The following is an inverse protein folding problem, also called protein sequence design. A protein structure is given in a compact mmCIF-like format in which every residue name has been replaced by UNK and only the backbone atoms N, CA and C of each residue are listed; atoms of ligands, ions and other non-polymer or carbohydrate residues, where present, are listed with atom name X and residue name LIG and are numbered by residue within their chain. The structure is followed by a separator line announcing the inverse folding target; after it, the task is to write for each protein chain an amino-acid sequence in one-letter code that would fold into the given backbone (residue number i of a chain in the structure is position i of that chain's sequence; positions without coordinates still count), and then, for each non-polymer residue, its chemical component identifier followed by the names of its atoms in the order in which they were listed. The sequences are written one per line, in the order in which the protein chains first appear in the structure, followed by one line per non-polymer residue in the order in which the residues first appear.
data_IF_377731259199
#
_entry.id   IF_377731259199
#
_cell.length_a   1.000
_cell.length_b   1.000
_cell.length_c   1.000
_cell.angle_alpha   90.00
_cell.angle_beta   90.00
_cell.angle_gamma   90.00
#
_symmetry.space_group_name_H-M   'P 1'
#
loop_
_entity.id
_entity.type
_entity.pdbx_description
1 polymer ?
#
# COMPACT_ATOMS: atom_id res chain seq x y z
N UNK A 1 2.53 79.91 11.78
CA UNK A 1 1.76 79.29 11.30
C UNK A 1 1.89 78.23 10.54
N UNK A 2 0.86 77.16 11.12
CA UNK A 2 1.37 75.91 10.21
C UNK A 2 1.31 74.77 11.44
N UNK A 3 0.70 73.80 11.56
CA UNK A 3 -0.63 73.30 10.38
C UNK A 3 -0.20 71.75 10.56
N UNK A 4 -0.97 70.86 11.25
CA UNK A 4 -0.18 69.39 11.55
C UNK A 4 -1.36 68.98 10.78
N UNK A 5 -0.41 67.53 10.12
CA UNK A 5 -0.95 66.47 9.55
C UNK A 5 -1.39 65.01 10.28
N UNK A 6 -2.11 64.46 10.49
CA UNK A 6 -2.67 63.28 11.11
C UNK A 6 -2.49 61.99 10.36
N UNK A 7 -1.72 60.96 10.51
CA UNK A 7 -1.05 60.02 10.31
C UNK A 7 -2.15 59.31 10.46
N UNK A 8 -2.88 58.58 10.15
CA UNK A 8 -4.24 57.18 10.12
C UNK A 8 -3.57 55.79 9.98
N UNK A 9 -2.92 55.17 11.05
CA UNK A 9 -2.48 53.58 10.81
C UNK A 9 -4.04 52.63 10.58
N UNK A 10 -3.77 51.69 9.82
CA UNK A 10 -4.99 50.86 9.64
C UNK A 10 -4.76 49.60 10.21
N UNK A 11 -5.15 49.48 11.39
CA UNK A 11 -4.90 47.88 11.97
C UNK A 11 -5.85 47.03 11.10
N UNK A 12 -5.15 46.24 9.92
CA UNK A 12 -5.97 45.44 9.02
C UNK A 12 -6.10 44.42 10.11
N UNK A 13 -7.11 44.08 10.98
CA UNK A 13 -7.83 42.98 11.64
C UNK A 13 -8.07 41.83 10.86
N UNK A 14 -6.96 40.43 10.65
CA UNK A 14 -7.46 39.44 10.22
C UNK A 14 -8.50 38.63 10.95
N UNK A 15 -9.86 38.96 10.10
CA UNK A 15 -10.76 38.40 10.54
C UNK A 15 -10.67 36.72 11.06
N UNK A 16 -10.85 36.15 12.11
CA UNK A 16 -10.70 34.60 12.23
C UNK A 16 -11.67 34.01 11.81
N UNK A 17 -11.49 32.89 11.00
CA UNK A 17 -12.17 31.63 10.53
C UNK A 17 -12.38 30.81 11.40
N UNK A 18 -13.53 30.76 12.45
CA UNK A 18 -13.37 29.61 13.51
C UNK A 18 -13.99 28.84 13.51
N UNK A 19 -13.97 27.98 11.82
CA UNK A 19 -14.65 26.81 11.34
C UNK A 19 -14.00 25.97 12.40
N UNK A 20 -15.01 25.29 13.38
CA UNK A 20 -15.40 23.95 14.19
C UNK A 20 -14.20 22.99 13.29
N UNK A 21 -13.00 23.51 13.77
CA UNK A 21 -11.55 22.72 13.36
C UNK A 21 -11.69 22.19 14.72
N UNK A 22 -11.42 20.50 15.05
CA UNK A 22 -11.04 19.37 15.73
C UNK A 22 -9.75 19.93 15.74
N UNK A 23 -8.86 19.25 16.67
CA UNK A 23 -7.27 20.05 17.10
C UNK A 23 -6.43 19.58 15.86
N UNK A 24 -6.61 20.93 14.63
CA UNK A 24 -5.81 20.37 13.68
C UNK A 24 -4.39 19.80 13.87
N UNK A 25 -4.17 18.96 13.14
CA UNK A 25 -2.59 18.41 13.12
C UNK A 25 -1.93 19.41 13.40
N UNK A 26 -1.06 19.79 13.88
CA UNK A 26 -0.02 20.25 14.44
C UNK A 26 1.75 20.13 13.73
N UNK A 27 2.06 20.92 12.98
CA UNK A 27 3.40 20.87 12.24
C UNK A 27 3.92 19.58 13.36
N UNK A 28 3.86 20.55 14.69
CA UNK A 28 5.01 19.66 15.74
C UNK A 28 4.37 18.29 15.61
N UNK A 29 3.37 17.80 15.98
CA UNK A 29 2.91 16.58 15.62
C UNK A 29 3.59 15.69 13.86
N UNK A 30 3.45 16.32 12.91
CA UNK A 30 4.39 15.45 11.83
C UNK A 30 5.78 15.58 12.37
N UNK A 31 6.33 16.67 13.09
CA UNK A 31 7.82 16.48 13.50
C UNK A 31 8.55 15.49 14.18
N UNK A 32 7.11 14.54 14.99
CA UNK A 32 7.08 13.48 15.87
C UNK A 32 7.01 12.09 15.38
N UNK A 33 7.08 12.05 14.05
CA UNK A 33 6.67 10.58 13.05
C UNK A 33 8.63 10.27 12.79
N UNK A 34 8.65 9.10 13.25
CA UNK A 34 10.03 7.99 12.81
C UNK A 34 9.68 7.76 11.22
N UNK A 35 10.05 8.40 10.61
CA UNK A 35 10.19 7.68 9.22
C UNK A 35 11.67 6.53 8.73
N UNK A 36 11.19 5.11 8.16
CA UNK A 36 12.04 4.27 8.04
C UNK A 36 11.93 4.01 6.26
N UNK A 37 12.59 4.37 5.52
CA UNK A 37 12.71 3.79 3.98
C UNK A 37 13.91 3.25 3.15
N UNK A 38 12.99 2.43 1.97
CA UNK A 38 13.97 2.05 1.26
C UNK A 38 13.87 2.03 -0.61
N UNK A 39 14.38 1.71 -1.28
CA UNK A 39 14.07 1.84 -2.65
C UNK A 39 14.10 0.45 -3.14
N UNK A 40 13.03 0.30 -4.05
CA UNK A 40 13.10 -1.12 -4.84
C UNK A 40 13.23 -0.95 -6.24
N UNK A 41 13.81 -2.05 -6.88
CA UNK A 41 14.16 -2.18 -7.92
C UNK A 41 13.94 -3.58 -8.78
N UNK A 42 13.07 -3.23 -8.76
CA UNK A 42 12.67 -4.65 -9.61
C UNK A 42 12.52 -5.20 -10.66
N UNK A 43 12.89 -6.16 -11.11
CA UNK A 43 12.78 -7.16 -12.34
C UNK A 43 11.58 -7.67 -12.46
N UNK A 44 10.96 -8.08 -13.75
CA UNK A 44 9.71 -8.58 -14.28
C UNK A 44 9.79 -9.69 -13.59
N UNK A 45 10.17 -10.26 -12.75
CA UNK A 45 9.98 -11.98 -12.39
C UNK A 45 9.66 -11.49 -10.71
N UNK A 46 10.39 -10.36 -10.32
CA UNK A 46 10.26 -10.35 -8.88
C UNK A 46 9.13 -10.10 -8.61
N UNK A 47 8.67 -10.77 -6.82
CA UNK A 47 7.89 -10.19 -6.06
C UNK A 47 8.36 -9.79 -5.20
N UNK A 48 7.59 -9.67 -3.75
CA UNK A 48 7.28 -9.64 -2.52
C UNK A 48 6.51 -10.54 -1.97
N UNK A 49 6.65 -11.66 -1.33
CA UNK A 49 6.01 -12.06 -0.28
C UNK A 49 4.84 -11.39 0.66
N UNK A 50 3.92 -12.29 0.85
CA UNK A 50 2.84 -11.81 1.68
C UNK A 50 3.27 -11.38 3.17
N UNK A 51 3.52 -10.23 3.10
CA UNK A 51 3.93 -9.87 4.87
C UNK A 51 3.25 -8.76 5.24
N UNK A 52 3.49 -8.27 6.25
CA UNK A 52 3.20 -6.61 7.13
C UNK A 52 4.11 -5.87 7.99
N UNK A 53 4.10 -4.75 8.17
CA UNK A 53 5.38 -4.01 8.36
C UNK A 53 4.99 -3.98 10.24
N UNK A 54 4.84 -4.90 10.59
CA UNK A 54 4.31 -5.06 12.51
C UNK A 54 4.01 -3.77 13.42
N UNK A 55 5.00 -3.25 13.88
CA UNK A 55 4.57 -2.25 14.54
C UNK A 55 4.39 -0.50 13.71
N UNK A 56 4.45 -0.25 12.68
CA UNK A 56 4.27 0.80 11.63
C UNK A 56 2.68 1.01 11.69
N UNK A 57 2.83 2.48 11.63
CA UNK A 57 1.17 2.73 11.90
C UNK A 57 0.47 2.99 10.36
N UNK A 58 2.03 3.49 9.65
CA UNK A 58 1.64 3.83 8.13
C UNK A 58 2.65 2.66 7.34
N UNK A 59 1.86 2.56 6.45
CA UNK A 59 3.19 1.92 5.09
C UNK A 59 3.01 2.80 3.69
N UNK A 60 4.05 3.20 3.21
CA UNK A 60 3.68 3.90 2.08
C UNK A 60 4.93 3.55 1.02
N UNK A 61 4.11 3.52 0.03
CA UNK A 61 4.83 3.43 -1.45
C UNK A 61 4.33 4.29 -2.57
N UNK A 62 5.11 4.88 -2.79
CA UNK A 62 6.17 6.04 -4.38
C UNK A 62 6.22 5.18 -5.18
N UNK A 63 5.10 4.87 -6.42
CA UNK A 63 5.97 4.33 -7.40
C UNK A 63 6.56 5.64 -8.25
N UNK A 64 8.29 5.39 -8.12
CA UNK A 64 8.69 6.16 -9.30
C UNK A 64 8.69 6.14 -11.19
N UNK A 65 8.62 4.92 -11.25
CA UNK A 65 8.20 3.81 -12.08
C UNK A 65 7.47 2.84 -12.36
N UNK A 66 6.44 2.86 -13.06
CA UNK A 66 5.93 1.56 -13.14
C UNK A 66 6.38 1.41 -14.09
N UNK A 67 6.50 -0.20 -14.24
CA UNK A 67 7.06 -1.00 -15.89
C UNK A 67 5.77 -0.69 -16.78
N UNK A 68 6.27 -0.44 -18.15
CA UNK A 68 5.15 -0.29 -18.97
C UNK A 68 4.48 -1.14 -18.80
N UNK A 69 3.43 -2.08 -18.78
CA UNK A 69 2.74 -3.28 -18.92
C UNK A 69 2.06 -2.77 -20.19
N UNK A 70 2.98 -3.36 -21.44
CA UNK A 70 2.69 -3.65 -22.58
C UNK A 70 1.60 -4.46 -23.10
N UNK A 71 1.16 -5.24 -21.94
CA UNK A 71 -0.13 -5.88 -22.23
C UNK A 71 -1.47 -4.86 -22.13
N UNK A 72 -1.47 -4.89 -23.51
CA UNK A 72 -2.11 -3.80 -24.11
C UNK A 72 -3.88 -3.66 -23.75
N UNK A 73 -4.25 -2.59 -23.70
CA UNK A 73 -5.43 -1.80 -23.50
C UNK A 73 -6.92 -2.66 -22.94
N UNK A 74 -6.79 -3.95 -22.25
CA UNK A 74 -8.02 -4.78 -22.01
C UNK A 74 -8.14 -4.36 -20.60
N UNK A 75 -7.12 -3.84 -19.77
CA UNK A 75 -7.00 -2.93 -18.72
C UNK A 75 -8.14 -2.32 -17.91
N UNK A 76 -8.62 -1.50 -18.88
CA UNK A 76 -9.84 -0.44 -18.59
C UNK A 76 -10.94 -1.13 -18.06
N UNK A 77 -11.70 -2.25 -18.42
CA UNK A 77 -12.98 -2.53 -18.37
C UNK A 77 -12.74 -3.45 -17.23
N UNK A 78 -12.11 -4.10 -16.42
CA UNK A 78 -12.07 -5.20 -15.45
C UNK A 78 -11.85 -3.83 -13.93
N UNK A 79 -11.85 -2.85 -14.28
CA UNK A 79 -11.30 -1.72 -12.67
C UNK A 79 -12.31 -1.76 -11.28
N UNK A 80 -13.32 -2.49 -11.81
CA UNK A 80 -14.56 -2.34 -10.65
C UNK A 80 -14.80 -3.66 -10.29
N UNK A 81 -14.07 -5.43 -10.27
CA UNK A 81 -15.08 -6.31 -10.33
C UNK A 81 -13.62 -6.81 -8.85
N UNK A 82 -14.58 -6.13 -7.22
CA UNK A 82 -13.73 -7.08 -6.14
C UNK A 82 -14.36 -8.69 -6.24
N UNK A 83 -13.11 -8.71 -6.37
CA UNK A 83 -13.21 -10.56 -6.42
C UNK A 83 -13.54 -10.56 -4.72
N UNK A 84 -14.68 -11.13 -4.26
CA UNK A 84 -15.04 -11.78 -2.88
C UNK A 84 -14.51 -13.51 -3.24
N UNK A 85 -13.68 -14.06 -3.28
CA UNK A 85 -12.97 -15.30 -3.03
C UNK A 85 -14.80 -15.66 -2.30
N UNK A 86 -15.29 -15.87 -2.87
CA UNK A 86 -16.27 -16.57 -1.68
C UNK A 86 -15.72 -17.87 -0.90
N UNK A 87 -15.40 -17.77 0.62
CA UNK A 87 -15.31 -19.21 1.39
C UNK A 87 -16.30 -19.77 1.72
N UNK A 88 -17.37 -19.31 0.99
CA UNK A 88 -18.58 -20.27 1.13
C UNK A 88 -18.63 -21.53 0.29
N UNK A 89 -17.73 -21.53 -0.66
CA UNK A 89 -17.45 -22.65 -1.30
C UNK A 89 -16.75 -23.48 -0.59
N UNK A 90 -15.84 -23.63 0.34
CA UNK A 90 -15.52 -23.73 1.17
C UNK A 90 -16.41 -25.36 1.94
N UNK A 91 -17.18 -26.23 1.29
CA UNK A 91 -18.39 -26.51 2.29
C UNK A 91 -17.03 -28.17 2.82
N UNK A 92 -17.33 -28.06 4.55
CA UNK A 92 -17.26 -28.67 5.49
C UNK A 92 -16.10 -29.56 5.69
N UNK A 93 -14.61 -29.29 4.48
CA UNK A 93 -13.59 -30.24 4.46
C UNK A 93 -12.45 -29.71 6.32
N UNK A 94 -12.82 -30.77 6.63
CA UNK A 94 -12.11 -30.87 7.87
C UNK A 94 -10.49 -30.35 7.90
N UNK A 95 -10.24 -30.40 9.23
CA UNK A 95 -9.05 -29.21 9.93
C UNK A 95 -7.62 -29.57 9.01
N UNK A 96 -6.98 -30.00 8.36
CA UNK A 96 -5.96 -30.90 7.68
C UNK A 96 -6.25 -30.42 5.94
N UNK A 97 -5.89 -29.30 5.67
CA UNK A 97 -6.02 -29.52 4.52
C UNK A 97 -5.22 -27.83 3.35
N UNK A 98 -3.51 -28.37 3.02
CA UNK A 98 -2.92 -27.65 2.32
C UNK A 98 -4.10 -26.37 1.11
N UNK A 99 -3.28 -25.36 0.97
CA UNK A 99 -4.06 -24.72 0.33
C UNK A 99 -4.23 -24.94 -1.12
N UNK A 100 -5.51 -25.45 -1.58
CA UNK A 100 -5.94 -25.71 -3.04
C UNK A 100 -5.85 -24.22 -3.81
N UNK A 101 -5.30 -23.69 -4.50
CA UNK A 101 -5.24 -22.67 -5.20
C UNK A 101 -5.88 -23.22 -6.68
N UNK A 102 -7.06 -22.78 -6.68
CA UNK A 102 -7.80 -23.53 -8.09
C UNK A 102 -7.03 -23.44 -9.37
N UNK A 103 -6.81 -24.18 -9.95
CA UNK A 103 -5.87 -24.17 -11.27
C UNK A 103 -5.84 -23.95 -12.52
N UNK A 104 -7.56 -23.78 -12.26
CA UNK A 104 -8.22 -23.82 -14.07
C UNK A 104 -8.85 -22.49 -14.51
N UNK A 105 -9.47 -21.66 -13.53
CA UNK A 105 -9.66 -20.09 -13.87
C UNK A 105 -8.46 -19.28 -13.49
N UNK A 106 -7.32 -19.19 -12.77
CA UNK A 106 -6.53 -18.92 -12.07
C UNK A 106 -5.55 -17.66 -13.09
N UNK A 107 -5.03 -18.53 -13.97
CA UNK A 107 -4.35 -17.98 -14.96
C UNK A 107 -4.79 -16.47 -16.05
N UNK A 108 -6.06 -16.42 -15.82
CA UNK A 108 -6.63 -15.48 -16.53
C UNK A 108 -6.75 -14.11 -15.62
N UNK A 109 -7.09 -14.97 -14.46
CA UNK A 109 -7.06 -13.97 -13.47
C UNK A 109 -5.63 -13.27 -12.99
N UNK A 110 -4.59 -14.32 -12.90
CA UNK A 110 -3.58 -13.42 -12.67
C UNK A 110 -2.80 -12.61 -13.78
N UNK A 111 -2.87 -13.13 -15.20
CA UNK A 111 -2.46 -11.99 -15.69
C UNK A 111 -3.19 -10.65 -15.07
N UNK A 112 -4.30 -10.47 -15.05
CA UNK A 112 -5.02 -9.41 -14.58
C UNK A 112 -4.10 -8.33 -13.46
N UNK A 113 -3.42 -9.35 -12.94
CA UNK A 113 -3.08 -8.97 -11.51
C UNK A 113 -1.20 -9.35 -11.38
N UNK A 114 -0.71 -9.10 -12.51
CA UNK A 114 0.76 -9.29 -13.03
C UNK A 114 1.19 -7.54 -12.18
N UNK A 115 2.17 -7.66 -11.58
CA UNK A 115 2.82 -6.36 -11.44
C UNK A 115 2.19 -5.94 -10.37
N UNK A 116 0.82 -5.95 -9.45
CA UNK A 116 -0.21 -5.33 -8.74
C UNK A 116 0.21 -5.79 -7.32
N UNK A 117 0.27 -4.59 -6.20
CA UNK A 117 0.46 -4.40 -5.08
C UNK A 117 -1.38 -5.18 -5.13
N UNK A 118 -1.19 -6.35 -3.88
CA UNK A 118 -2.17 -7.02 -3.50
C UNK A 118 -2.45 -6.57 -1.91
N UNK A 119 -3.47 -5.66 -0.94
CA UNK A 119 -3.98 -6.05 -0.13
C UNK A 119 -5.01 -6.73 0.66
N UNK A 120 -4.56 -7.79 1.32
CA UNK A 120 -5.11 -8.28 2.35
C UNK A 120 -6.18 -8.08 3.03
N UNK A 121 -7.53 -8.44 2.66
CA UNK A 121 -8.30 -7.34 4.21
C UNK A 121 -9.51 -8.92 4.45
N UNK A 122 -10.32 -8.53 5.69
CA UNK A 122 -10.72 -9.79 6.41
C UNK A 122 -12.23 -8.48 6.42
N UNK A 123 -13.22 -9.20 5.22
CA UNK A 123 -14.75 -8.13 4.96
C UNK A 123 -15.49 -8.46 6.37
N UNK A 124 -15.44 -9.23 7.27
CA UNK A 124 -16.11 -9.33 8.60
C UNK A 124 -15.20 -10.15 9.34
N UNK A 125 -15.11 -9.73 10.65
CA UNK A 125 -14.83 -9.60 11.81
C UNK A 125 -14.65 -11.13 12.28
N UNK A 126 -14.16 -12.12 12.69
CA UNK A 126 -14.14 -13.30 13.55
C UNK A 126 -14.39 -14.42 12.33
N UNK A 127 -14.40 -14.05 11.27
CA UNK A 127 -14.48 -15.11 10.32
C UNK A 127 -13.36 -15.24 9.60
N UNK A 128 -12.62 -17.10 9.66
CA UNK A 128 -11.53 -17.18 8.10
C UNK A 128 -11.61 -16.70 7.03
N UNK A 129 -12.42 -15.53 6.65
CA UNK A 129 -12.59 -15.19 5.41
C UNK A 129 -11.92 -13.79 4.92
N UNK A 130 -11.06 -13.90 3.55
CA UNK A 130 -10.17 -13.48 3.21
C UNK A 130 -10.37 -12.51 1.74
N UNK A 131 -9.90 -11.29 1.19
CA UNK A 131 -10.31 -10.60 -0.02
C UNK A 131 -9.14 -9.62 0.10
N UNK A 132 -8.57 -9.96 -1.47
CA UNK A 132 -7.29 -9.25 -1.97
C UNK A 132 -8.05 -7.88 -2.59
N UNK A 133 -7.18 -6.92 -2.95
CA UNK A 133 -7.74 -5.54 -3.34
C UNK A 133 -6.37 -5.41 -4.20
N UNK A 134 -6.00 -5.94 -5.09
CA UNK A 134 -5.66 -5.54 -6.72
C UNK A 134 -4.93 -3.89 -6.68
N UNK A 135 -4.43 -3.16 -6.34
CA UNK A 135 -3.48 -2.15 -7.32
C UNK A 135 -2.57 -2.47 -8.12
N UNK A 136 -3.28 -1.66 -9.08
CA UNK A 136 -2.22 -1.22 -10.24
C UNK A 136 -1.87 -0.02 -10.28
N UNK A 137 -0.03 -0.12 -10.23
CA UNK A 137 0.70 0.55 -9.91
C UNK A 137 1.03 2.00 -11.17
N UNK A 138 0.61 2.98 -11.06
CA UNK A 138 0.91 3.96 -12.17
C UNK A 138 2.23 4.95 -11.85
N UNK A 139 3.13 4.89 -12.68
CA UNK A 139 4.38 6.21 -12.50
C UNK A 139 3.69 7.01 -12.17
N UNK A 140 4.33 7.74 -10.27
CA UNK A 140 4.03 8.65 -9.42
C UNK A 140 2.74 8.63 -8.73
N UNK A 141 2.04 7.35 -8.61
CA UNK A 141 1.23 6.54 -7.43
C UNK A 141 1.76 6.91 -6.07
N UNK A 142 1.16 7.61 -5.63
CA UNK A 142 1.58 7.51 -3.46
C UNK A 142 0.29 6.76 -3.09
N UNK A 143 0.40 5.76 -2.81
CA UNK A 143 -0.26 4.50 -2.18
C UNK A 143 -0.41 4.54 -0.77
N UNK A 144 -0.98 4.62 0.65
CA UNK A 144 -1.29 4.75 2.01
C UNK A 144 -1.50 3.91 2.61
N UNK A 145 -1.04 2.74 3.32
CA UNK A 145 -2.16 2.09 3.75
C UNK A 145 -1.69 1.78 5.53
N UNK A 146 -2.44 0.69 6.14
CA UNK A 146 -2.13 0.63 7.81
C UNK A 146 -0.49 -0.07 7.87
N UNK A 147 0.12 -0.33 8.52
CA UNK A 147 1.42 -1.10 8.47
C UNK A 147 0.95 -2.38 8.91
N UNK A 148 -0.38 -2.59 9.14
CA UNK A 148 -0.58 -4.18 9.54
C UNK A 148 -1.38 -4.71 8.98
N UNK A 149 -1.78 -4.38 7.33
CA UNK A 149 -2.59 -4.84 6.57
C UNK A 149 -1.39 -5.63 6.05
N UNK A 150 -1.67 -6.97 5.83
CA UNK A 150 -1.01 -7.79 4.98
C UNK A 150 -0.75 -7.70 3.48
N UNK A 151 0.17 -7.58 2.85
CA UNK A 151 0.26 -7.37 1.43
C UNK A 151 1.42 -7.71 0.58
N UNK A 152 1.45 -8.22 -0.63
CA UNK A 152 2.21 -9.28 -1.31
C UNK A 152 2.90 -8.13 -2.68
N UNK A 153 3.77 -8.19 -3.95
CA UNK A 153 3.67 -7.89 -4.73
C UNK A 153 4.15 -8.53 -5.76
N UNK A 154 2.80 -8.72 -6.36
CA UNK A 154 2.71 -9.92 -8.00
C UNK A 154 4.02 -9.49 -8.92
N UNK A 155 4.44 -10.71 -9.38
CA UNK A 155 5.70 -10.49 -10.41
C UNK A 155 4.92 -9.97 -11.64
N UNK A 156 5.30 -9.08 -12.54
CA UNK A 156 4.79 -8.85 -13.84
C UNK A 156 5.00 -9.78 -14.72
N UNK A 157 5.85 -10.44 -14.66
CA UNK A 157 5.82 -11.94 -15.88
C UNK A 157 6.10 -13.45 -14.96
N UNK A 158 5.04 -14.52 -15.08
CA UNK A 158 5.39 -15.53 -14.78
C UNK A 158 6.04 -15.91 -15.68
N UNK A 159 6.92 -16.76 -15.68
CA UNK A 159 8.18 -17.46 -16.33
C UNK A 159 7.32 -18.74 -16.73
N UNK A 160 6.83 -18.90 -18.04
CA UNK A 160 6.21 -19.96 -18.35
C UNK A 160 7.00 -21.18 -18.33
N UNK A 161 6.94 -22.03 -17.16
CA UNK A 161 7.76 -22.83 -17.17
C UNK A 161 7.62 -23.79 -18.55
N UNK A 162 7.45 -23.55 -20.04
CA UNK A 162 7.29 -24.18 -20.97
C UNK A 162 8.92 -25.18 -21.06
N UNK A 163 8.21 -26.60 -20.74
CA UNK A 163 9.35 -27.60 -20.50
C UNK A 163 9.86 -27.54 -22.28
N UNK A 164 11.69 -27.06 -22.17
CA UNK A 164 12.21 -26.91 -22.85
C UNK A 164 12.62 -27.41 -24.27
N UNK A 165 11.30 -26.84 -25.20
CA UNK A 165 12.38 -26.55 -26.73
C UNK A 165 13.03 -25.44 -26.62
N UNK A 166 14.35 -25.90 -26.81
CA UNK A 166 15.60 -25.15 -27.17
C UNK A 166 14.62 -23.57 -28.23
N UNK A 167 15.66 -22.61 -27.62
CA UNK A 167 14.95 -20.91 -28.26
C UNK A 167 15.16 -20.90 -29.48
N UNK A 168 14.58 -20.65 -30.78
CA UNK A 168 15.05 -20.70 -31.88
C UNK A 168 16.37 -19.46 -32.41
N UNK A 169 17.54 -19.59 -32.17
CA UNK A 169 18.42 -18.67 -32.38
C UNK A 169 18.56 -17.64 -33.34
N UNK A 170 17.42 -17.05 -33.52
CA UNK A 170 17.20 -16.01 -34.68
C UNK A 170 16.27 -14.88 -33.61
N UNK A 171 15.74 -14.67 -33.06
CA UNK A 171 15.24 -14.03 -32.27
C UNK A 171 16.05 -12.74 -31.29
N UNK A 172 16.68 -11.71 -32.42
CA UNK A 172 17.45 -10.73 -32.59
C UNK A 172 16.47 -9.47 -32.31
N UNK A 173 16.60 -9.30 -30.68
CA UNK A 173 16.17 -7.99 -30.66
C UNK A 173 14.57 -7.80 -29.75
N UNK A 174 14.68 -8.14 -28.57
CA UNK A 174 12.96 -7.99 -27.65
C UNK A 174 13.81 -7.02 -27.10
N UNK A 175 13.38 -5.82 -26.82
CA UNK A 175 13.75 -4.56 -25.93
C UNK A 175 14.11 -5.24 -24.15
N UNK A 176 14.71 -4.92 -23.50
CA UNK A 176 14.77 -5.34 -22.27
C UNK A 176 13.53 -4.50 -21.89
N UNK A 177 13.29 -5.62 -20.85
CA UNK A 177 12.03 -5.47 -19.91
C UNK A 177 12.15 -4.50 -19.13
N UNK A 178 10.68 -3.29 -19.11
CA UNK A 178 11.46 -2.43 -18.22
C UNK A 178 11.08 -3.12 -16.85
N UNK A 179 12.22 -2.46 -15.89
CA UNK A 179 12.22 -2.02 -14.64
C UNK A 179 11.05 -1.48 -13.85
N UNK A 180 10.74 -1.94 -12.37
CA UNK A 180 9.83 -1.17 -11.49
C UNK A 180 11.03 -0.73 -10.82
N UNK A 181 10.51 0.80 -10.39
CA UNK A 181 11.46 1.63 -9.44
C UNK A 181 10.09 2.28 -8.64
N UNK A 182 10.43 1.77 -7.09
CA UNK A 182 9.36 2.40 -6.01
C UNK A 182 10.54 2.28 -4.78
N UNK A 183 9.79 3.45 -4.42
CA UNK A 183 10.41 3.80 -3.03
C UNK A 183 9.41 3.59 -1.78
N UNK A 184 9.65 2.87 -0.71
CA UNK A 184 8.34 2.37 -0.10
C UNK A 184 9.06 3.08 1.77
N UNK A 185 8.33 3.66 2.52
CA UNK A 185 8.83 3.70 4.00
C UNK A 185 7.62 3.50 4.97
N UNK A 186 7.82 2.90 5.92
CA UNK A 186 7.36 2.93 7.04
C UNK A 186 6.89 3.93 8.21
N UNK A 187 5.96 4.99 8.17
CA UNK A 187 5.54 5.67 9.16
C UNK A 187 5.74 5.21 10.61
N UNK A 188 6.47 5.20 11.69
CA UNK A 188 6.09 4.88 13.02
C UNK A 188 5.60 6.27 13.87
N UNK A 189 5.01 6.38 14.41
CA UNK A 189 4.78 7.00 15.63
C UNK A 189 6.01 6.60 16.36
N UNK A 190 6.70 7.92 17.00
CA UNK A 190 7.36 7.45 17.87
C UNK A 190 6.74 7.62 19.13
N UNK A 191 7.17 6.71 19.68
CA UNK A 191 6.88 6.16 21.16
C UNK A 191 7.19 7.43 22.01
N UNK A 192 6.09 7.73 21.48
CA UNK A 192 6.40 9.38 23.06
C UNK A 192 6.87 8.64 24.19
N UNK A 193 7.43 8.91 25.22
CA UNK A 193 7.83 8.36 26.32
C UNK A 193 6.88 8.64 27.25
N UNK A 194 5.27 9.38 26.44
CA UNK A 194 4.42 9.55 27.47
C UNK A 194 3.30 8.12 27.32
N UNK A 195 3.24 7.45 25.80
CA UNK A 195 2.59 6.72 25.29
C UNK A 195 2.74 5.26 26.15
N UNK A 196 4.33 4.72 26.67
CA UNK A 196 4.87 4.18 26.80
C UNK A 196 4.92 4.19 28.59
N UNK A 197 4.92 5.12 29.27
CA UNK A 197 4.46 5.58 30.58
C UNK A 197 3.21 5.11 30.98
N UNK A 198 2.18 5.71 30.08
CA UNK A 198 0.92 5.56 30.06
C UNK A 198 0.72 4.47 30.40
N UNK A 199 0.92 2.98 29.04
CA UNK A 199 0.89 2.19 29.15
C UNK A 199 1.09 1.41 30.54
N UNK A 200 2.68 1.61 30.76
CA UNK A 200 3.37 1.18 32.03
C UNK A 200 2.44 1.67 33.44
N UNK A 201 2.22 2.80 33.59
CA UNK A 201 1.16 3.41 34.45
C UNK A 201 -0.21 2.75 34.82
N UNK A 202 -0.94 1.87 33.17
CA UNK A 202 -2.35 1.45 32.84
C UNK A 202 -1.70 0.15 34.15
N UNK A 203 -0.78 -0.68 33.67
CA UNK A 203 -0.69 -1.98 34.03
C UNK A 203 0.16 -2.07 35.24
N UNK A 204 0.80 -1.05 35.99
CA UNK A 204 0.54 -0.92 37.59
C UNK A 204 -0.45 -0.72 38.14
N UNK A 205 -1.49 -0.58 37.81
CA UNK A 205 -2.97 -0.56 38.81
C UNK A 205 -3.46 -1.75 38.27
N UNK A 206 -3.36 -2.11 37.26
CA UNK A 206 -3.92 -3.68 37.23
C UNK A 206 -3.25 -5.07 38.09
N UNK A 207 -2.19 -4.82 38.14
CA UNK A 207 -1.52 -5.74 39.13
C UNK A 207 -1.51 -5.72 40.55
N UNK A 208 -2.40 -6.33 41.06
CA UNK A 208 -2.31 -6.53 42.24
C UNK A 208 -1.22 -6.17 43.88
#
# INVERSE_FOLDING_TARGET
GGGGGKGGGRDGAADGVSGAGGPGMTWASVAALKVSGWMNVNAPCDFNALHDHGTASFAVVYYVEAASSEAGSVAEELENVAFVADAAAVGDAGPEGAGYMVQGGADAAAAGYAGALLLKFQPAAWKHAFTYFPVRPRANDLWVFPGYVPHAVLPRTFESISTQSEPPLDSVGTAPASLRVSVACNVTERATDQTENILRQALRVLSP
#
